data_IF_567950187481
#
_entry.id   IF_567950187481
#
_cell.length_a   1.000
_cell.length_b   1.000
_cell.length_c   1.000
_cell.angle_alpha   90.00
_cell.angle_beta   90.00
_cell.angle_gamma   90.00
#
_symmetry.space_group_name_H-M   'P 1'
#
loop_
_entity.id
_entity.type
_entity.pdbx_description
1 polymer ?
#
# COMPACT_ATOMS: atom_id res chain seq x y z
N UNK A 1 -18.95 -3.33 2.90
CA UNK A 1 -17.68 -3.38 2.45
C UNK A 1 -16.68 -3.87 3.60
N UNK A 2 -16.21 -4.82 3.31
CA UNK A 2 -15.16 -5.56 4.04
C UNK A 2 -14.65 -4.66 4.80
N UNK A 3 -13.81 -4.51 6.28
CA UNK A 3 -12.96 -4.19 6.80
C UNK A 3 -11.52 -4.12 6.67
N UNK A 4 -11.13 -3.11 6.52
CA UNK A 4 -9.37 -3.11 6.02
C UNK A 4 -8.87 -3.69 7.20
N UNK A 5 -7.54 -4.46 7.26
CA UNK A 5 -6.32 -5.06 7.89
C UNK A 5 -5.02 -4.39 7.45
N UNK A 6 -4.15 -5.14 8.58
CA UNK A 6 -3.16 -4.37 8.27
C UNK A 6 -2.18 -5.85 8.25
N UNK A 7 -1.43 -5.97 7.36
CA UNK A 7 -0.82 -7.18 6.70
C UNK A 7 1.08 -6.99 6.70
N UNK A 8 1.70 -7.93 6.98
CA UNK A 8 2.86 -8.35 6.35
C UNK A 8 3.16 -9.10 5.43
N UNK A 9 4.22 -8.87 4.01
CA UNK A 9 3.87 -9.53 3.23
C UNK A 9 5.57 -10.29 3.14
N UNK A 10 5.80 -11.34 2.54
CA UNK A 10 6.74 -12.26 3.08
C UNK A 10 7.75 -11.78 2.25
N UNK A 11 9.23 -12.14 2.86
CA UNK A 11 10.45 -11.41 2.27
C UNK A 11 10.28 -12.00 0.49
N UNK A 12 10.32 -13.46 0.64
CA UNK A 12 10.20 -14.27 -0.91
C UNK A 12 9.76 -13.58 -2.03
N UNK A 13 8.22 -12.83 -1.66
CA UNK A 13 7.49 -12.96 -2.21
C UNK A 13 7.99 -10.92 -3.11
N UNK A 14 8.37 -10.54 -1.84
CA UNK A 14 8.59 -8.82 -2.23
C UNK A 14 10.44 -8.92 -2.42
N UNK A 15 11.07 -9.44 -2.56
CA UNK A 15 12.64 -9.85 -3.09
C UNK A 15 12.04 -9.63 -4.85
N UNK A 16 11.17 -10.65 -4.95
CA UNK A 16 10.82 -11.58 -6.24
C UNK A 16 10.25 -9.90 -6.88
N UNK A 17 9.60 -9.47 -6.42
CA UNK A 17 9.02 -8.51 -7.45
C UNK A 17 9.93 -7.60 -7.96
N UNK A 18 10.99 -7.05 -6.48
CA UNK A 18 11.86 -6.36 -6.49
C UNK A 18 13.04 -6.10 -7.46
N UNK A 19 12.84 -7.91 -8.20
CA UNK A 19 14.01 -7.89 -9.53
C UNK A 19 13.48 -7.13 -10.60
N UNK A 20 11.94 -7.09 -10.49
CA UNK A 20 11.34 -6.74 -11.66
C UNK A 20 11.32 -5.04 -11.66
N UNK A 21 11.02 -4.72 -10.63
CA UNK A 21 10.56 -2.93 -10.59
C UNK A 21 11.44 -2.70 -8.95
N UNK A 22 12.15 -1.83 -9.33
CA UNK A 22 12.96 -0.86 -7.92
C UNK A 22 11.89 -0.07 -7.03
N UNK A 23 11.09 0.19 -7.41
CA UNK A 23 10.00 0.80 -6.72
C UNK A 23 9.09 0.47 -5.60
N UNK A 24 8.86 -0.91 -6.05
CA UNK A 24 8.47 -1.65 -4.87
C UNK A 24 9.44 -1.79 -3.61
N UNK A 25 8.72 -1.21 -2.62
CA UNK A 25 9.36 -0.57 -1.03
C UNK A 25 10.13 -1.99 -0.73
N UNK A 26 11.17 -1.65 -0.16
CA UNK A 26 11.92 -2.09 0.88
C UNK A 26 11.05 -3.02 2.02
N UNK A 27 11.53 -4.07 2.06
CA UNK A 27 10.26 -4.68 3.40
C UNK A 27 10.58 -5.22 4.61
N UNK A 28 12.22 -4.39 5.04
CA UNK A 28 12.80 -4.47 6.45
C UNK A 28 12.88 -5.64 6.59
N UNK A 29 12.89 -6.61 6.55
CA UNK A 29 12.95 -7.90 6.97
C UNK A 29 11.48 -7.96 7.37
N UNK A 30 10.42 -7.91 6.48
CA UNK A 30 9.14 -8.33 7.14
C UNK A 30 8.81 -7.62 8.04
N UNK A 31 9.11 -6.48 8.19
CA UNK A 31 8.54 -5.18 9.34
C UNK A 31 7.58 -4.56 8.40
N UNK A 32 7.57 -4.16 6.90
CA UNK A 32 6.83 -3.02 6.58
C UNK A 32 5.48 -3.57 6.51
N UNK A 33 4.39 -2.95 7.09
CA UNK A 33 2.89 -3.19 7.22
C UNK A 33 2.37 -2.11 5.80
N UNK A 34 1.38 -3.21 5.17
CA UNK A 34 0.23 -2.76 4.26
C UNK A 34 -1.08 -2.56 4.59
N UNK A 35 -1.44 -2.09 4.21
CA UNK A 35 -3.27 -1.89 4.39
C UNK A 35 -3.81 -2.62 3.52
N UNK A 36 -4.56 -3.45 3.31
CA UNK A 36 -5.53 -4.29 2.15
C UNK A 36 -6.71 -4.38 2.78
N UNK A 37 -7.75 -5.19 1.82
CA UNK A 37 -7.26 -5.28 0.31
C UNK A 37 -7.68 -3.53 -0.29
N UNK A 38 -6.89 -2.96 -0.89
CA UNK A 38 -7.61 -1.51 -0.96
C UNK A 38 -7.48 -1.24 -2.39
N UNK A 39 -7.66 -2.63 -3.38
CA UNK A 39 -7.74 -1.76 -4.81
C UNK A 39 -8.23 -3.42 -5.42
N UNK A 40 -8.84 -3.61 -6.69
CA UNK A 40 -8.96 -5.24 -6.98
C UNK A 40 -9.32 -4.62 -8.49
N UNK A 41 -8.23 -5.40 -9.41
CA UNK A 41 -8.18 -5.18 -10.62
C UNK A 41 -8.31 -6.63 -11.05
N UNK A 42 -8.63 -6.75 -12.48
CA UNK A 42 -8.41 -8.72 -12.74
C UNK A 42 -8.34 -9.55 -11.86
N UNK A 43 -8.78 -9.55 -11.40
CA UNK A 43 -8.59 -10.66 -9.78
C UNK A 43 -7.20 -10.61 -9.03
N UNK A 44 -6.74 -8.86 -9.07
CA UNK A 44 -5.25 -9.46 -8.33
C UNK A 44 -5.94 -7.88 -7.43
N UNK A 45 -5.60 -8.94 -5.86
CA UNK A 45 -5.58 -8.01 -4.69
C UNK A 45 -4.61 -6.77 -4.59
N UNK A 46 -4.66 -5.69 -4.13
CA UNK A 46 -3.64 -5.02 -4.25
C UNK A 46 -3.70 -4.13 -2.74
N UNK A 47 -2.30 -3.94 -1.68
CA UNK A 47 -2.18 -3.60 -0.96
C UNK A 47 -1.02 -2.53 -0.78
N UNK A 48 -1.35 -1.53 0.19
CA UNK A 48 -0.66 -0.27 0.02
C UNK A 48 0.33 -0.09 1.10
N UNK A 49 1.76 0.20 1.31
CA UNK A 49 2.42 0.33 1.90
C UNK A 49 1.94 1.73 2.87
N UNK A 50 2.43 1.31 4.55
CA UNK A 50 1.73 2.47 5.40
C UNK A 50 2.81 2.76 5.99
N UNK A 51 3.55 4.55 5.94
CA UNK A 51 4.58 5.28 6.80
C UNK A 51 3.99 5.47 8.46
N UNK A 52 4.55 5.22 8.82
CA UNK A 52 4.63 5.76 10.18
C UNK A 52 4.67 7.07 10.31
N UNK A 53 3.81 8.03 11.60
CA UNK A 53 3.87 9.97 11.10
C UNK A 53 5.10 10.68 11.17
N UNK A 54 5.59 11.50 10.29
CA UNK A 54 6.95 12.24 10.34
C UNK A 54 6.36 13.29 10.00
N UNK A 55 6.64 14.76 10.40
CA UNK A 55 6.61 16.13 10.78
C UNK A 55 6.36 16.26 8.96
N UNK A 56 7.19 15.68 7.94
CA UNK A 56 7.09 15.75 6.69
C UNK A 56 5.75 15.38 5.96
N UNK A 57 5.28 14.55 6.38
CA UNK A 57 3.78 14.32 6.04
C UNK A 57 2.57 15.08 6.30
N UNK A 58 2.51 15.77 7.20
CA UNK A 58 1.68 17.19 7.11
C UNK A 58 1.59 18.40 6.34
N UNK A 59 2.54 18.48 5.61
CA UNK A 59 3.23 19.22 4.71
C UNK A 59 2.89 19.05 3.72
N UNK A 60 2.60 17.87 3.11
CA UNK A 60 2.28 17.29 2.10
C UNK A 60 0.76 17.46 1.36
N UNK A 61 0.38 18.01 0.11
CA UNK A 61 -0.36 18.87 -0.66
C UNK A 61 -1.38 17.33 -0.67
N UNK A 62 -2.38 18.18 0.10
CA UNK A 62 -3.50 16.83 0.02
C UNK A 62 -4.13 16.31 -1.54
N UNK A 63 -3.80 17.80 -2.05
CA UNK A 63 -3.92 17.31 -3.76
C UNK A 63 -3.47 16.24 -4.10
N UNK A 64 -2.20 15.71 -3.61
CA UNK A 64 -1.18 14.97 -4.59
C UNK A 64 -1.67 13.56 -4.66
N UNK A 65 -1.97 12.99 -5.46
CA UNK A 65 -2.79 11.76 -6.52
C UNK A 65 -2.60 10.78 -5.58
N UNK A 66 -0.93 10.42 -5.39
CA UNK A 66 -0.44 9.03 -5.11
C UNK A 66 0.14 8.60 -3.56
N UNK A 67 -0.57 9.57 -3.05
CA UNK A 67 -0.65 9.85 -1.63
C UNK A 67 -1.68 10.02 -0.95
N UNK A 68 -2.17 9.22 0.12
CA UNK A 68 -2.67 9.29 0.82
C UNK A 68 -2.95 9.61 2.70
N UNK A 69 -2.96 10.89 2.84
CA UNK A 69 -2.34 11.63 4.33
C UNK A 69 -3.75 10.90 5.66
N UNK A 70 -3.75 9.91 6.78
CA UNK A 70 -3.67 9.43 7.62
C UNK A 70 -3.79 11.07 8.61
N UNK A 71 -5.34 11.40 8.59
CA UNK A 71 -5.75 12.16 9.70
C UNK A 71 -4.73 13.56 9.65
N UNK A 72 -4.98 14.14 8.21
CA UNK A 72 -4.14 14.95 7.55
C UNK A 72 -2.78 14.98 8.10
N UNK A 73 -1.92 13.72 7.91
CA UNK A 73 -0.68 13.23 8.08
C UNK A 73 -0.28 13.15 9.45
N UNK A 74 -0.97 13.50 10.61
CA UNK A 74 -0.49 13.21 11.46
C UNK A 74 -0.50 12.33 12.02
N UNK A 75 -1.39 11.08 11.74
CA UNK A 75 -1.12 9.29 11.93
C UNK A 75 -0.14 9.12 10.42
N UNK A 76 0.38 9.81 10.00
CA UNK A 76 0.99 9.17 8.53
C UNK A 76 0.37 9.27 7.48
N UNK A 77 0.94 8.03 6.37
CA UNK A 77 0.42 8.16 5.69
C UNK A 77 -0.22 6.85 4.66
N UNK A 78 -0.96 6.48 3.52
CA UNK A 78 -0.41 5.55 2.71
C UNK A 78 -0.41 5.77 1.19
N UNK A 79 1.35 4.79 0.95
CA UNK A 79 1.79 5.34 -0.26
C UNK A 79 1.02 4.62 -1.36
N UNK A 80 0.30 5.32 -2.23
CA UNK A 80 -0.61 4.05 -3.22
C UNK A 80 0.22 4.57 -3.93
N UNK A 81 1.48 4.70 -4.56
CA UNK A 81 2.52 4.72 -5.62
C UNK A 81 3.20 3.76 -5.38
N UNK A 82 3.01 2.92 -4.75
CA UNK A 82 4.02 1.68 -4.04
C UNK A 82 2.46 0.26 -3.82
N UNK A 83 1.79 0.86 -3.99
CA UNK A 83 1.28 -0.24 -3.77
C UNK A 83 0.97 -1.49 -4.76
N UNK A 84 0.89 -2.64 -4.26
CA UNK A 84 1.62 -3.93 -4.88
C UNK A 84 0.21 -4.86 -4.92
N UNK A 85 0.07 -5.77 -6.19
CA UNK A 85 -0.47 -7.17 -6.28
C UNK A 85 -0.09 -8.24 -5.25
N UNK A 86 -0.84 -8.89 -4.51
CA UNK A 86 0.00 -9.82 -3.57
C UNK A 86 -0.96 -11.03 -3.71
N UNK A 87 -0.61 -12.33 -3.45
CA UNK A 87 -1.19 -13.48 -3.43
C UNK A 87 -1.83 -13.40 -1.53
N UNK A 88 -2.80 -13.95 -1.32
CA UNK A 88 -3.80 -14.08 -0.10
C UNK A 88 -2.32 -14.77 0.96
N UNK A 89 -1.79 -16.14 0.12
CA UNK A 89 -0.98 -17.24 0.82
C UNK A 89 0.41 -16.21 0.98
N UNK A 90 0.54 -14.81 0.83
CA UNK A 90 2.06 -14.48 1.09
C UNK A 90 1.77 -13.14 1.83
N UNK A 91 0.72 -13.45 2.63
CA UNK A 91 0.17 -12.17 4.12
C UNK A 91 0.54 -13.26 5.51
N UNK A 92 0.75 -12.39 6.28
CA UNK A 92 0.21 -12.36 7.55
C UNK A 92 0.05 -10.90 8.08
N UNK A 93 -1.46 -11.55 8.95
CA UNK A 93 -2.01 -10.34 9.77
C UNK A 93 -1.17 -9.59 11.03
N UNK A 94 -0.72 -8.55 10.84
CA UNK A 94 0.29 -7.74 12.06
C UNK A 94 0.00 -7.50 13.59
N UNK A 95 -1.52 -7.03 13.82
CA UNK A 95 -1.64 -6.76 14.81
C UNK A 95 -1.88 -7.95 16.24
N UNK A 96 -2.09 -8.95 15.79
CA UNK A 96 -1.68 -10.10 16.60
C UNK A 96 -0.44 -10.78 17.29
N UNK A 97 0.70 -9.72 15.98
CA UNK A 97 1.90 -10.23 16.39
C UNK A 97 2.80 -8.98 17.00
N UNK A 98 2.06 -7.83 17.36
CA UNK A 98 3.04 -6.92 17.74
C UNK A 98 3.02 -7.10 19.67
N UNK A 99 3.77 -7.05 20.18
CA UNK A 99 4.58 -7.06 21.35
C UNK A 99 4.45 -5.57 21.79
N UNK A 100 5.33 -4.29 21.45
CA UNK A 100 5.37 -3.27 21.41
C UNK A 100 4.00 -2.71 21.91
N UNK A 101 3.43 -1.99 22.86
CA UNK A 101 2.37 -1.53 23.05
C UNK A 101 2.26 0.23 22.26
N UNK A 102 3.49 0.89 22.64
CA UNK A 102 3.36 1.68 21.80
C UNK A 102 2.80 1.83 19.97
N UNK A 103 3.74 1.29 19.57
CA UNK A 103 3.75 0.55 18.27
C UNK A 103 2.68 0.02 17.90
N UNK A 104 1.86 -0.63 18.61
CA UNK A 104 0.64 -1.69 18.21
C UNK A 104 -0.49 -0.07 18.08
N UNK A 105 -0.51 0.58 19.29
CA UNK A 105 -1.48 1.80 19.44
C UNK A 105 -1.98 2.60 18.07
N UNK A 106 0.01 2.76 18.07
CA UNK A 106 -0.30 3.70 16.58
C UNK A 106 -0.94 2.65 15.55
N UNK A 107 -0.45 1.63 14.98
CA UNK A 107 -1.04 0.77 14.00
C UNK A 107 -2.51 0.95 14.28
N UNK A 108 -2.99 0.71 15.50
CA UNK A 108 -4.37 0.33 15.22
C UNK A 108 -5.10 1.60 15.29
N UNK A 109 -4.31 3.03 15.56
CA UNK A 109 -5.52 4.24 15.41
C UNK A 109 -5.19 4.37 13.91
N UNK A 110 -4.42 4.15 12.97
CA UNK A 110 -4.13 4.38 11.58
C UNK A 110 -5.34 3.43 10.88
N UNK A 111 -5.56 2.29 11.53
CA UNK A 111 -6.51 1.31 10.63
C UNK A 111 -8.30 1.72 10.97
N UNK A 112 -8.17 2.10 12.75
CA UNK A 112 -9.11 2.72 12.79
C UNK A 112 -10.01 3.93 12.07
N UNK A 113 -8.94 4.85 11.64
CA UNK A 113 -8.82 5.77 11.02
C UNK A 113 -9.33 5.91 9.55
N UNK A 114 -8.31 4.08 8.93
CA UNK A 114 -8.87 3.82 7.47
C UNK A 114 -10.13 3.12 7.30
N UNK A 115 -10.72 2.51 8.47
CA UNK A 115 -11.81 1.75 8.04
C UNK A 115 -13.09 3.16 8.10
N UNK A 116 -12.51 4.15 8.86
CA UNK A 116 -13.84 5.14 9.28
C UNK A 116 -14.21 5.71 7.89
N UNK A 117 -13.05 5.95 6.92
CA UNK A 117 -12.86 6.73 5.85
C UNK A 117 -12.46 5.92 4.96
N UNK A 118 -12.72 4.56 4.62
CA UNK A 118 -12.34 3.65 3.68
C UNK A 118 -12.99 4.34 2.27
N UNK A 119 -14.30 5.00 2.02
CA UNK A 119 -15.27 5.44 1.01
C UNK A 119 -14.35 6.58 0.54
N UNK A 120 -13.72 7.05 1.17
CA UNK A 120 -12.52 8.60 0.40
C UNK A 120 -11.16 7.99 0.33
N UNK A 121 -10.41 6.64 0.93
CA UNK A 121 -9.95 5.80 0.33
C UNK A 121 -9.89 5.08 -0.73
N UNK A 122 -10.91 4.05 -0.72
CA UNK A 122 -11.37 3.71 -1.79
C UNK A 122 -11.85 4.60 -3.28
N UNK A 123 -11.92 5.90 -3.31
CA UNK A 123 -12.42 6.68 -4.27
C UNK A 123 -11.11 7.14 -4.68
N UNK A 124 -10.24 7.56 -4.00
CA UNK A 124 -8.71 8.27 -4.18
C UNK A 124 -7.49 7.54 -4.96
N UNK A 125 -8.24 5.71 -4.80
CA UNK A 125 -6.88 4.64 -5.64
C UNK A 125 -7.99 4.31 -6.46
N UNK A 126 -9.06 4.28 -6.25
CA UNK A 126 -9.28 4.41 -7.90
C UNK A 126 -9.28 5.14 -9.00
N UNK A 127 -9.32 6.56 -8.67
CA UNK A 127 -8.61 7.85 -9.56
C UNK A 127 -7.32 7.46 -9.61
N UNK A 128 -7.01 7.79 -8.94
CA UNK A 128 -5.32 7.55 -9.46
C UNK A 128 -4.73 5.80 -9.89
N UNK A 129 -6.05 5.33 -9.69
CA UNK A 129 -5.89 4.03 -10.74
C UNK A 129 -6.02 3.90 -11.84
N UNK A 130 -7.18 5.07 -12.18
CA UNK A 130 -7.55 5.17 -13.29
C UNK A 130 -6.97 6.06 -14.27
N UNK A 131 -6.13 6.94 -14.18
CA UNK A 131 -5.12 8.02 -13.96
C UNK A 131 -4.08 7.30 -15.03
N UNK A 132 -3.83 6.40 -13.80
CA UNK A 132 -2.23 5.33 -14.36
C UNK A 132 -2.90 4.35 -15.72
N UNK A 133 -3.91 3.48 -16.05
CA UNK A 133 -4.49 3.19 -16.77
C UNK A 133 -4.61 3.79 -17.93
N UNK A 134 -4.77 4.80 -17.93
CA UNK A 134 -4.97 5.28 -19.23
C UNK A 134 -4.14 6.77 -19.37
N UNK A 135 -3.09 6.14 -18.90
CA UNK A 135 -1.42 7.39 -19.02
C UNK A 135 -1.67 8.58 -19.23
N UNK A 136 -2.41 9.07 -17.87
CA UNK A 136 -2.38 10.50 -17.36
C UNK A 136 -1.24 11.10 -16.18
N UNK A 137 -1.25 10.51 -15.59
CA UNK A 137 -0.01 10.94 -14.78
C UNK A 137 1.00 11.56 -15.60
N UNK A 138 1.34 12.09 -14.88
CA UNK A 138 2.71 13.02 -15.16
C UNK A 138 3.89 11.80 -15.01
N UNK A 139 5.34 12.55 -15.78
CA UNK A 139 6.23 11.62 -15.81
C UNK A 139 6.53 11.91 -14.50
N UNK A 140 6.76 12.71 -13.73
CA UNK A 140 7.23 12.71 -12.09
C UNK A 140 6.20 11.95 -10.88
N UNK A 141 5.32 11.83 -11.40
CA UNK A 141 4.36 10.75 -10.66
C UNK A 141 4.68 9.11 -11.13
N UNK A 142 5.00 9.14 -12.57
CA UNK A 142 5.09 7.80 -12.96
C UNK A 142 6.65 7.54 -12.55
N UNK A 143 7.67 8.21 -12.78
CA UNK A 143 9.02 7.60 -12.09
C UNK A 143 9.00 7.28 -10.86
N UNK A 144 8.27 7.38 -9.59
CA UNK A 144 8.23 6.66 -8.34
C UNK A 144 6.93 6.08 -7.98
N UNK A 145 6.28 5.48 -9.25
CA UNK A 145 5.38 4.67 -8.99
C UNK A 145 5.86 3.60 -8.98
N UNK A 146 4.88 2.16 -8.66
CA UNK A 146 5.26 0.75 -9.24
C UNK A 146 4.80 0.90 -10.69
N UNK A 147 5.39 0.23 -11.43
CA UNK A 147 4.86 -0.57 -12.53
C UNK A 147 3.59 -1.60 -12.48
N UNK A 148 2.34 -0.92 -12.07
CA UNK A 148 1.23 -1.91 -11.79
C UNK A 148 0.81 -3.02 -13.00
N UNK A 149 1.22 -2.78 -14.05
CA UNK A 149 0.72 -3.95 -15.06
C UNK A 149 1.80 -5.38 -14.91
N UNK A 150 3.08 -4.98 -15.22
CA UNK A 150 4.39 -5.51 -14.76
C UNK A 150 4.26 -6.19 -13.90
N UNK A 151 4.26 -5.79 -12.54
CA UNK A 151 3.51 -6.71 -11.27
C UNK A 151 2.32 -7.26 -11.19
N UNK A 152 1.22 -7.16 -11.97
CA UNK A 152 -0.03 -8.12 -12.10
C UNK A 152 1.09 -9.06 -12.72
N UNK A 153 1.34 -9.02 -14.08
CA UNK A 153 2.23 -10.00 -14.71
C UNK A 153 3.35 -11.27 -13.77
N UNK A 154 3.54 -10.45 -13.14
CA UNK A 154 4.99 -10.93 -12.27
C UNK A 154 3.92 -11.82 -11.02
N UNK A 155 2.85 -11.17 -10.60
CA UNK A 155 2.24 -12.23 -9.46
C UNK A 155 1.56 -13.07 -10.10
N UNK A 156 1.11 -12.73 -11.16
CA UNK A 156 0.92 -14.31 -12.19
C UNK A 156 1.85 -15.78 -11.55
N UNK A 157 2.83 -14.90 -12.34
CA UNK A 157 4.24 -16.16 -12.80
C UNK A 157 4.44 -17.06 -11.61
N UNK A 158 4.37 -15.77 -10.57
CA UNK A 158 4.82 -15.96 -9.02
C UNK A 158 3.46 -17.14 -8.59
N UNK A 159 2.66 -17.34 -8.85
CA UNK A 159 1.33 -18.61 -8.78
C UNK A 159 1.88 -19.92 -9.16
N UNK A 160 2.47 -19.34 -10.64
CA UNK A 160 2.79 -20.61 -11.07
C UNK A 160 3.43 -21.66 -11.11
N UNK A 161 4.83 -20.57 -10.01
CA UNK A 161 5.81 -21.58 -9.73
C UNK A 161 5.81 -22.76 -8.15
#
# INVERSE_FOLDING_TARGET
MKNLKIYYISESYINYLRQFDKNVAYNKNTTRPYIGIVYTYNNYNYFAPLASPKPKHININPKAIDIYKIKNGELGVVNLNNMIPTPIEELTEVLPTITDKKYKKMLEEQLTFLNNHKAYLFKKINLFQNMYRKGHLTDNIISRCCQFTLLEEKCKEYNLQ
#
